data_IF_048016223221
#
_entry.id   IF_048016223221
#
_cell.length_a   1.000
_cell.length_b   1.000
_cell.length_c   1.000
_cell.angle_alpha   90.00
_cell.angle_beta   90.00
_cell.angle_gamma   90.00
#
_symmetry.space_group_name_H-M   'P 1'
#
loop_
_entity.id
_entity.type
_entity.pdbx_description
1 polymer ?
#
# COMPACT_ATOMS: atom_id res chain seq x y z
N UNK A 1 3.51 -22.22 26.00
CA UNK A 1 3.25 -23.03 24.46
C UNK A 1 3.05 -22.00 23.93
N UNK A 2 4.03 -21.12 23.03
CA UNK A 2 3.92 -20.79 22.43
C UNK A 2 5.29 -20.97 21.22
N UNK A 3 4.49 -21.84 20.20
CA UNK A 3 4.87 -21.69 18.86
C UNK A 3 4.93 -20.52 18.09
N UNK A 4 6.13 -19.84 18.54
CA UNK A 4 7.11 -18.70 17.42
C UNK A 4 7.01 -19.50 15.94
N UNK A 5 6.01 -19.67 15.44
CA UNK A 5 6.25 -20.00 13.50
C UNK A 5 7.10 -19.00 13.62
N UNK A 6 8.15 -19.71 13.29
CA UNK A 6 9.12 -18.76 12.53
C UNK A 6 9.35 -18.88 11.21
N UNK A 7 8.24 -18.95 10.57
CA UNK A 7 8.07 -18.33 9.29
C UNK A 7 9.05 -17.55 9.03
N UNK A 8 10.13 -17.69 8.28
CA UNK A 8 11.56 -17.13 7.74
C UNK A 8 10.67 -16.34 6.99
N UNK A 9 11.01 -15.12 7.03
CA UNK A 9 11.08 -13.96 6.61
C UNK A 9 10.68 -13.83 5.29
N UNK A 10 8.97 -13.69 5.00
CA UNK A 10 8.42 -13.71 3.57
C UNK A 10 9.24 -12.70 2.83
N UNK A 11 9.95 -12.55 1.92
CA UNK A 11 11.14 -11.84 0.89
C UNK A 11 9.86 -10.64 0.93
N UNK A 12 10.72 -9.63 1.19
CA UNK A 12 9.92 -7.76 1.29
C UNK A 12 9.09 -7.56 2.70
N UNK A 13 8.96 -8.23 3.49
CA UNK A 13 8.65 -8.17 5.00
C UNK A 13 9.22 -7.60 5.88
N UNK A 14 8.92 -6.98 6.68
CA UNK A 14 9.46 -6.20 7.81
C UNK A 14 8.71 -6.25 9.02
N UNK A 15 9.79 -6.52 10.12
CA UNK A 15 9.35 -6.67 11.29
C UNK A 15 9.68 -5.45 12.36
N UNK A 16 8.45 -4.98 13.07
CA UNK A 16 8.64 -3.52 13.69
C UNK A 16 9.05 -4.34 15.26
N UNK A 17 9.69 -2.94 15.95
CA UNK A 17 10.42 -3.51 17.42
C UNK A 17 8.77 -4.04 18.31
N UNK A 18 7.82 -3.83 18.11
CA UNK A 18 6.83 -4.30 18.64
C UNK A 18 5.98 -6.21 18.09
N UNK A 19 6.68 -6.49 17.34
CA UNK A 19 6.72 -7.81 16.74
C UNK A 19 5.92 -7.98 15.60
N UNK A 20 4.95 -6.68 15.39
CA UNK A 20 4.35 -6.86 14.34
C UNK A 20 4.78 -6.76 12.56
N UNK A 21 4.33 -7.69 11.42
CA UNK A 21 4.56 -7.74 10.84
C UNK A 21 3.96 -6.62 9.81
N UNK A 22 5.19 -5.96 8.55
CA UNK A 22 4.45 -5.30 8.11
C UNK A 22 4.94 -5.20 6.30
N UNK A 23 4.16 -4.60 5.48
CA UNK A 23 5.06 -4.66 3.59
C UNK A 23 5.14 -3.27 3.71
N UNK A 24 6.20 -2.80 3.44
CA UNK A 24 6.28 -1.66 2.78
C UNK A 24 6.04 -1.21 1.27
N UNK A 25 5.20 -0.47 1.03
CA UNK A 25 4.87 -0.21 -0.32
C UNK A 25 5.42 1.24 -1.03
N UNK A 26 5.99 1.68 -1.82
CA UNK A 26 6.45 2.58 -2.24
C UNK A 26 5.72 3.15 -3.63
N UNK A 27 5.19 4.31 -3.81
CA UNK A 27 4.97 5.09 -4.88
C UNK A 27 5.61 5.37 -5.57
N UNK A 28 7.36 5.29 -5.51
CA UNK A 28 8.07 5.66 -6.58
C UNK A 28 9.28 4.85 -6.22
N UNK A 29 10.15 4.24 -7.40
CA UNK A 29 11.11 3.52 -7.22
C UNK A 29 12.07 3.84 -6.95
N UNK A 30 12.71 5.16 -6.95
CA UNK A 30 13.57 5.86 -6.17
C UNK A 30 13.41 5.56 -4.73
N UNK A 31 12.38 5.73 -3.84
CA UNK A 31 11.89 5.57 -2.61
C UNK A 31 12.28 4.03 -2.16
N UNK A 32 11.92 3.24 -3.01
CA UNK A 32 12.24 1.70 -2.26
C UNK A 32 13.64 1.44 -2.18
N UNK A 33 14.24 2.04 -3.68
CA UNK A 33 15.77 1.62 -3.48
C UNK A 33 16.40 2.54 -2.47
N UNK A 34 16.08 4.02 -1.87
CA UNK A 34 16.40 4.63 -1.16
C UNK A 34 16.30 3.92 0.30
N UNK A 35 14.98 3.09 0.21
CA UNK A 35 14.90 2.16 1.42
C UNK A 35 15.91 0.81 1.44
N UNK A 36 16.00 0.19 1.09
CA UNK A 36 17.18 -0.94 0.56
C UNK A 36 18.38 -0.57 1.04
N UNK A 37 18.50 0.68 0.32
CA UNK A 37 20.21 1.17 1.01
C UNK A 37 19.89 1.34 2.94
N UNK A 38 18.73 1.97 3.01
CA UNK A 38 18.92 2.60 4.76
C UNK A 38 18.82 1.30 5.18
N UNK A 39 18.26 0.46 4.90
CA UNK A 39 17.76 -0.78 6.32
C UNK A 39 18.52 -2.21 5.78
N UNK A 40 20.03 -2.35 6.62
CA UNK A 40 20.78 -3.49 6.12
C UNK A 40 20.12 -4.96 6.70
N UNK A 41 19.80 -5.05 5.28
CA UNK A 41 19.05 -6.84 5.50
C UNK A 41 19.09 -7.37 4.33
N UNK A 42 20.11 -8.88 4.58
CA UNK A 42 20.30 -9.65 3.67
C UNK A 42 19.09 -9.88 2.81
N UNK A 43 19.44 -10.15 1.30
CA UNK A 43 19.04 -10.65 0.16
C UNK A 43 17.16 -9.93 0.21
N UNK A 44 16.94 -8.68 0.23
CA UNK A 44 16.06 -7.85 -0.08
C UNK A 44 16.56 -7.00 -1.63
N UNK A 45 15.23 -7.12 -2.37
CA UNK A 45 15.31 -6.55 -3.76
C UNK A 45 13.80 -5.77 -3.98
N UNK A 46 13.97 -4.87 -4.92
CA UNK A 46 13.08 -3.87 -5.22
C UNK A 46 11.99 -4.76 -6.16
N UNK A 47 10.93 -4.62 -6.31
CA UNK A 47 9.68 -5.59 -6.99
C UNK A 47 8.69 -4.51 -7.37
N UNK A 48 8.57 -4.11 -8.62
CA UNK A 48 7.59 -3.20 -9.24
C UNK A 48 6.22 -4.27 -9.24
N UNK A 49 4.89 -3.29 -9.04
CA UNK A 49 3.88 -4.76 -8.82
C UNK A 49 2.77 -3.13 -8.86
N UNK A 50 1.93 -3.98 -9.86
CA UNK A 50 0.53 -3.30 -10.14
C UNK A 50 -0.25 -3.30 -8.78
N UNK A 51 -1.41 -2.42 -8.74
CA UNK A 51 -2.32 -2.24 -7.39
C UNK A 51 -3.19 -3.98 -7.44
N UNK A 52 -3.97 -4.08 -8.53
CA UNK A 52 -4.47 -5.37 -8.63
C UNK A 52 -3.77 -6.86 -7.88
N UNK A 53 -2.08 -6.36 -8.41
CA UNK A 53 -1.12 -7.27 -8.01
C UNK A 53 -1.15 -7.64 -6.16
N UNK A 54 -0.82 -6.14 -5.72
CA UNK A 54 -0.80 -5.88 -4.71
C UNK A 54 -1.79 -6.85 -3.48
N UNK A 55 -3.12 -6.76 -4.02
CA UNK A 55 -4.33 -7.18 -3.48
C UNK A 55 -4.26 -8.44 -3.49
N UNK A 56 -3.71 -9.46 -4.31
CA UNK A 56 -3.59 -10.55 -4.53
C UNK A 56 -2.22 -10.93 -3.78
N UNK A 57 -1.03 -10.40 -3.75
CA UNK A 57 -0.13 -10.38 -2.63
C UNK A 57 -1.11 -10.89 -0.99
N UNK A 58 -1.45 -9.40 -0.71
CA UNK A 58 -2.50 -9.51 0.51
C UNK A 58 -3.09 -10.57 0.81
N UNK A 59 -4.01 -10.83 -0.02
CA UNK A 59 -4.94 -12.13 0.06
C UNK A 59 -4.20 -13.96 -0.04
N UNK A 60 -3.23 -13.60 -0.22
CA UNK A 60 -2.11 -14.64 -0.59
C UNK A 60 -0.90 -14.89 0.32
N UNK A 61 0.22 -14.82 -0.53
CA UNK A 61 1.68 -14.93 0.08
C UNK A 61 1.48 -13.88 1.73
N UNK A 62 1.18 -12.88 1.49
CA UNK A 62 1.03 -11.70 2.43
C UNK A 62 -0.33 -11.59 3.27
N UNK A 63 -0.80 -13.08 3.19
CA UNK A 63 -1.62 -13.25 4.30
C UNK A 63 -1.16 -13.00 5.64
N UNK A 64 0.00 -12.93 6.45
CA UNK A 64 0.61 -12.60 7.74
C UNK A 64 0.88 -11.27 8.45
N UNK A 65 0.51 -10.61 6.88
CA UNK A 65 1.24 -8.97 7.12
C UNK A 65 0.01 -7.99 7.74
N UNK A 66 0.40 -7.43 8.67
CA UNK A 66 -0.48 -7.07 9.89
C UNK A 66 -0.97 -5.54 9.11
N UNK A 67 -0.03 -4.85 8.90
CA UNK A 67 0.29 -3.68 8.67
C UNK A 67 0.92 -3.02 6.61
N UNK A 68 0.47 -2.30 5.93
CA UNK A 68 0.82 -1.86 4.66
C UNK A 68 1.69 -0.66 5.03
N UNK A 69 2.59 -0.37 5.15
CA UNK A 69 3.39 0.96 5.36
C UNK A 69 3.72 1.61 4.23
N UNK A 70 2.28 2.39 4.31
CA UNK A 70 2.88 3.24 2.53
C UNK A 70 4.26 4.69 2.75
N UNK A 71 5.03 4.45 1.40
CA UNK A 71 5.74 5.49 1.56
C UNK A 71 6.57 6.04 2.71
N UNK A 72 7.00 4.96 3.30
CA UNK A 72 7.94 5.15 4.85
C UNK A 72 8.71 6.10 5.06
N UNK A 73 9.61 6.52 4.51
CA UNK A 73 10.65 7.49 4.13
C UNK A 73 10.51 8.98 4.20
N UNK A 74 8.77 8.58 4.15
CA UNK A 74 8.59 10.83 3.85
C UNK A 74 8.56 11.33 5.41
N UNK A 75 9.22 12.46 5.10
CA UNK A 75 9.77 13.66 6.51
C UNK A 75 9.77 13.27 8.02
N UNK A 76 8.89 12.41 8.53
CA UNK A 76 8.72 12.06 9.95
C UNK A 76 10.00 11.43 10.65
N UNK A 77 10.57 12.31 11.65
CA UNK A 77 11.93 11.88 12.27
C UNK A 77 11.51 10.19 13.22
N UNK A 78 11.52 9.29 12.62
CA UNK A 78 11.41 7.90 13.64
C UNK A 78 11.53 6.48 12.40
N UNK A 79 12.53 5.79 13.65
CA UNK A 79 12.93 4.97 12.81
C UNK A 79 12.66 3.85 11.75
N UNK A 80 12.85 4.55 10.79
CA UNK A 80 12.62 4.07 9.05
C UNK A 80 10.87 3.64 8.95
N UNK A 81 10.34 2.77 9.46
CA UNK A 81 8.81 2.64 9.96
C UNK A 81 8.07 2.77 10.79
N UNK A 82 8.99 3.44 11.70
CA UNK A 82 8.51 3.29 13.08
C UNK A 82 7.57 5.32 12.67
N UNK A 83 7.62 6.29 12.10
CA UNK A 83 7.17 7.41 11.70
C UNK A 83 6.27 7.47 10.11
N UNK A 84 5.96 5.42 9.59
CA UNK A 84 5.20 5.54 8.16
C UNK A 84 3.76 5.86 8.71
N UNK A 85 2.68 6.58 8.07
CA UNK A 85 1.61 6.59 7.56
C UNK A 85 0.99 4.88 6.82
N UNK A 86 0.86 3.82 8.35
CA UNK A 86 0.30 2.44 7.56
C UNK A 86 -0.93 2.53 7.81
N UNK A 87 -1.47 1.39 7.05
CA UNK A 87 -2.99 0.94 7.02
C UNK A 87 -3.12 -0.16 7.40
N UNK A 88 -3.66 -0.59 8.11
CA UNK A 88 -4.00 -2.42 8.17
C UNK A 88 -4.31 -3.10 6.95
N UNK A 89 -3.57 -4.87 6.80
CA UNK A 89 -4.07 -5.19 5.76
C UNK A 89 -5.78 -5.10 5.15
N UNK A 90 -6.39 -4.89 6.09
CA UNK A 90 -7.85 -4.77 5.94
C UNK A 90 -8.46 -3.65 5.41
N UNK A 91 -7.32 -2.21 5.77
CA UNK A 91 -8.29 -1.00 5.29
C UNK A 91 -7.14 -0.57 4.29
N UNK A 92 -5.87 -1.49 4.13
CA UNK A 92 -5.22 -1.23 2.68
C UNK A 92 -5.92 -1.81 1.81
N UNK A 93 -6.65 -2.91 1.95
CA UNK A 93 -7.14 -3.74 0.88
C UNK A 93 -9.04 -3.20 0.33
N UNK A 94 -9.55 -2.42 1.32
CA UNK A 94 -10.82 -1.50 1.47
C UNK A 94 -10.53 -0.66 0.39
N UNK A 95 -9.13 0.18 0.60
CA UNK A 95 -9.03 1.71 0.04
C UNK A 95 -8.26 0.84 -1.64
N UNK A 96 -7.60 0.17 -1.83
CA UNK A 96 -7.35 -0.87 -2.86
C UNK A 96 -8.60 -0.91 -3.74
N UNK A 97 -9.91 -1.55 -3.06
CA UNK A 97 -10.73 -2.29 -3.80
C UNK A 97 -11.50 -1.04 -3.90
N UNK A 98 -11.82 0.01 -3.36
CA UNK A 98 -12.73 0.96 -3.62
C UNK A 98 -12.72 1.23 -4.80
N UNK A 99 -13.84 1.08 -5.31
CA UNK A 99 -14.10 1.67 -7.27
C UNK A 99 -13.90 3.25 -6.71
N UNK A 100 -12.97 3.76 -7.52
CA UNK A 100 -12.52 4.54 -8.33
C UNK A 100 -13.77 5.38 -9.01
N UNK A 101 -14.08 6.29 -8.11
CA UNK A 101 -15.84 6.93 -8.77
C UNK A 101 -15.71 6.92 -10.38
N UNK A 102 -15.89 6.28 -11.09
CA UNK A 102 -15.52 6.39 -12.92
C UNK A 102 -16.51 7.84 -12.79
N UNK A 103 -15.99 8.64 -13.26
CA UNK A 103 -16.19 9.71 -14.07
C UNK A 103 -17.11 9.38 -14.93
N UNK A 104 -18.71 9.76 -14.46
CA UNK A 104 -19.62 9.05 -15.19
C UNK A 104 -19.85 9.99 -16.60
N UNK A 105 -20.54 9.12 -17.74
CA UNK A 105 -20.70 10.16 -18.61
C UNK A 105 -22.07 11.07 -18.25
N UNK A 106 -21.96 12.03 -17.91
CA UNK A 106 -22.78 13.22 -17.12
C UNK A 106 -22.58 14.25 -17.25
N UNK A 107 -21.90 15.23 -18.33
CA UNK A 107 -22.11 17.00 -18.53
C UNK A 107 -23.17 16.39 -19.46
N UNK A 108 -24.39 16.40 -18.84
CA UNK A 108 -25.28 17.07 -20.19
C UNK A 108 -25.05 18.82 -20.05
N UNK A 109 -23.90 19.39 -21.25
CA UNK A 109 -24.21 20.84 -21.17
C UNK A 109 -25.37 21.44 -20.92
N UNK A 110 -26.09 22.48 -20.72
CA UNK A 110 -27.24 22.63 -20.27
C UNK A 110 -27.91 23.34 -21.83
N UNK A 111 -28.49 22.43 -22.93
CA UNK A 111 -29.17 23.04 -23.45
C UNK A 111 -30.77 23.42 -23.24
N UNK A 112 -30.64 24.58 -22.60
CA UNK A 112 -32.12 24.87 -22.09
C UNK A 112 -33.48 24.54 -23.14
N UNK A 113 -34.32 24.65 -22.83
CA UNK A 113 -35.49 24.24 -24.00
C UNK A 113 -35.58 26.05 -24.63
N UNK A 114 -35.88 26.18 -25.83
CA UNK A 114 -36.04 27.01 -26.67
C UNK A 114 -37.78 27.02 -26.54
N UNK A 115 -38.26 27.82 -25.99
CA UNK A 115 -39.11 27.75 -25.82
C UNK A 115 -40.32 28.45 -26.98
N UNK A 116 -40.69 27.89 -27.69
CA UNK A 116 -42.17 28.31 -28.65
C UNK A 116 -43.01 29.69 -28.36
N UNK A 117 -42.56 30.19 -29.34
CA UNK A 117 -43.27 31.46 -28.97
C UNK A 117 -43.26 32.90 -30.10
N UNK A 118 -44.66 32.69 -31.25
CA UNK A 118 -45.24 33.72 -32.32
C UNK A 118 -44.82 34.32 -33.02
#
# INVERSE_FOLDING_TARGET
>A
MEDRDTTEPEAGVSTLTDGRRVLPVFGFEEEADLFVRLVPRDGRGVRRIEAGELVSLLHGPFNGVELVARDPLSDAPADVLGGAVGLTRRESLDFLLRPGTPAGPGSPVGGGPAGVGS
#
